data_IF_516715206766
#
_entry.id   IF_516715206766
#
_cell.length_a   1.000
_cell.length_b   1.000
_cell.length_c   1.000
_cell.angle_alpha   90.00
_cell.angle_beta   90.00
_cell.angle_gamma   90.00
#
_symmetry.space_group_name_H-M   'P 1'
#
loop_
_entity.id
_entity.type
_entity.pdbx_description
1 polymer ?
#
# COMPACT_ATOMS: atom_id res chain seq x y z
N UNK A 1 -4.38 8.31 -32.54
CA UNK A 1 -5.40 8.25 -31.08
C UNK A 1 -4.20 6.82 -30.61
N UNK A 2 -3.72 7.14 -29.66
CA UNK A 2 -2.70 6.19 -29.22
C UNK A 2 -3.77 5.29 -27.88
N UNK A 3 -3.34 3.64 -28.15
CA UNK A 3 -3.97 2.56 -27.92
C UNK A 3 -2.71 2.61 -26.34
N UNK A 4 -3.64 2.31 -25.29
CA UNK A 4 -2.76 2.46 -23.64
C UNK A 4 -3.03 0.67 -23.81
N UNK A 5 -1.95 0.12 -24.83
CA UNK A 5 -1.91 -1.19 -25.04
C UNK A 5 -0.79 -1.71 -23.83
N UNK A 6 -0.88 -2.52 -22.58
CA UNK A 6 -0.80 -3.74 -21.66
C UNK A 6 0.21 -2.79 -20.50
N UNK A 7 -1.17 -2.44 -19.84
CA UNK A 7 -0.45 -2.23 -18.60
C UNK A 7 0.06 -3.67 -17.19
N UNK A 8 0.98 -4.03 -18.07
CA UNK A 8 1.77 -5.21 -17.58
C UNK A 8 1.52 -5.25 -15.76
N UNK A 9 1.59 -6.26 -15.07
CA UNK A 9 1.48 -6.31 -13.78
C UNK A 9 2.74 -6.21 -13.46
N UNK A 10 3.90 -5.80 -13.86
CA UNK A 10 5.04 -5.22 -13.70
C UNK A 10 4.72 -3.75 -13.37
N UNK A 11 3.82 -3.06 -13.98
CA UNK A 11 4.21 -1.80 -13.77
C UNK A 11 3.43 -0.91 -12.76
N UNK A 12 2.30 -2.30 -12.29
CA UNK A 12 1.31 -1.90 -11.12
C UNK A 12 2.58 -2.53 -9.82
N UNK A 13 2.90 -2.80 -9.81
CA UNK A 13 4.06 -3.28 -8.95
C UNK A 13 5.44 -2.57 -8.65
N UNK A 14 5.89 -2.09 -9.76
CA UNK A 14 7.13 -0.81 -9.86
C UNK A 14 6.27 0.14 -8.86
N UNK A 15 5.19 1.35 -9.65
CA UNK A 15 3.78 1.77 -9.12
C UNK A 15 4.26 1.46 -7.29
N UNK A 16 3.88 0.76 -6.85
CA UNK A 16 3.49 0.15 -5.50
C UNK A 16 5.18 0.06 -5.08
N UNK A 17 6.10 -0.58 -5.38
CA UNK A 17 7.51 -0.32 -5.02
C UNK A 17 7.71 1.29 -4.78
N UNK A 18 7.98 1.74 -6.04
CA UNK A 18 8.02 3.50 -5.92
C UNK A 18 7.46 4.01 -4.52
N UNK A 19 5.42 3.80 -4.57
CA UNK A 19 5.08 4.52 -2.94
C UNK A 19 5.31 4.06 -1.82
N UNK A 20 5.26 2.42 -1.69
CA UNK A 20 6.92 2.14 -0.57
C UNK A 20 7.87 3.20 -0.63
N UNK A 21 9.03 2.78 -0.27
CA UNK A 21 10.31 4.00 0.14
C UNK A 21 9.72 5.34 -0.03
N UNK A 22 8.69 6.31 -0.02
CA UNK A 22 8.36 7.77 0.20
C UNK A 22 7.91 7.47 1.62
N UNK A 23 8.02 8.66 1.96
CA UNK A 23 7.76 8.92 3.58
C UNK A 23 6.09 8.49 3.65
N UNK A 24 5.87 7.58 4.92
CA UNK A 24 4.99 6.59 5.54
C UNK A 24 3.21 7.92 4.90
N UNK A 25 3.00 8.92 5.24
CA UNK A 25 2.13 9.72 5.10
C UNK A 25 1.79 9.84 3.78
N UNK A 26 2.87 9.99 2.82
CA UNK A 26 2.93 10.00 1.45
C UNK A 26 2.27 8.54 0.56
N UNK A 27 3.37 7.66 1.46
CA UNK A 27 2.99 6.14 1.15
C UNK A 27 1.48 6.16 1.22
N UNK A 28 0.79 6.01 2.31
CA UNK A 28 -0.62 5.50 2.57
C UNK A 28 -1.55 6.17 1.21
N UNK A 29 -1.20 7.55 0.74
CA UNK A 29 -2.03 7.93 0.09
C UNK A 29 -2.07 8.10 -1.26
N UNK A 30 -0.31 7.46 -1.90
CA UNK A 30 -0.43 7.28 -3.17
C UNK A 30 -1.24 5.88 -3.31
N UNK A 31 -0.63 5.07 -1.94
CA UNK A 31 -1.47 3.65 -2.02
C UNK A 31 -2.94 3.85 -2.41
N UNK A 32 -3.58 4.68 -1.71
CA UNK A 32 -5.42 4.68 -1.94
C UNK A 32 -5.39 4.88 -3.22
N UNK A 33 -4.83 5.96 -3.74
CA UNK A 33 -4.80 6.63 -4.93
C UNK A 33 -4.94 5.44 -6.05
N UNK A 34 -3.69 4.31 -5.80
CA UNK A 34 -3.44 3.04 -6.57
C UNK A 34 -4.93 2.17 -6.35
N UNK A 35 -5.72 2.05 -5.17
CA UNK A 35 -6.32 1.17 -4.66
C UNK A 35 -7.62 1.46 -5.23
N UNK A 36 -7.87 2.72 -5.84
CA UNK A 36 -9.05 3.63 -6.29
C UNK A 36 -9.12 3.61 -7.90
N UNK A 37 -7.92 4.32 -8.67
CA UNK A 37 -7.15 3.72 -10.26
C UNK A 37 -7.70 2.91 -10.18
N UNK A 38 -7.04 1.34 -10.11
CA UNK A 38 -7.22 0.34 -10.74
C UNK A 38 -8.10 -0.63 -10.63
N UNK A 39 -8.40 -1.53 -11.57
CA UNK A 39 -10.11 -1.94 -11.46
C UNK A 39 -9.61 -3.15 -10.64
N UNK A 40 -10.62 -3.74 -9.67
CA UNK A 40 -10.33 -5.01 -8.74
C UNK A 40 -9.88 -6.62 -9.08
N UNK A 41 -10.13 -6.48 -10.74
CA UNK A 41 -9.28 -7.69 -10.78
C UNK A 41 -7.92 -8.11 -11.43
N UNK A 42 -6.94 -6.63 -11.41
CA UNK A 42 -5.63 -6.75 -11.73
C UNK A 42 -5.26 -6.09 -9.78
N UNK A 43 -5.20 -5.64 -8.95
CA UNK A 43 -5.54 -5.22 -7.38
C UNK A 43 -5.80 -6.32 -7.14
N UNK A 44 -6.15 -7.51 -7.34
CA UNK A 44 -6.87 -9.06 -6.74
C UNK A 44 -5.06 -9.84 -6.75
N UNK A 45 -4.95 -9.40 -7.59
CA UNK A 45 -3.45 -10.14 -7.96
C UNK A 45 -2.77 -10.20 -7.41
N UNK A 46 -2.41 -8.89 -6.85
CA UNK A 46 -1.51 -8.43 -6.15
C UNK A 46 -1.62 -7.84 -4.29
N UNK A 47 -3.17 -8.26 -4.20
CA UNK A 47 -3.76 -8.12 -2.73
C UNK A 47 -2.98 -8.90 -1.86
N UNK A 48 -2.66 -10.14 -1.70
CA UNK A 48 -1.61 -10.86 -1.40
C UNK A 48 -0.56 -10.42 -0.61
N UNK A 49 -0.05 -9.78 -2.10
CA UNK A 49 1.76 -9.36 -1.58
C UNK A 49 1.37 -7.87 -0.96
N UNK A 50 -0.05 -7.09 -1.36
CA UNK A 50 0.30 -5.79 -0.77
C UNK A 50 -0.12 -6.13 0.92
N UNK A 51 -0.82 -6.77 1.24
CA UNK A 51 -1.36 -6.96 2.75
C UNK A 51 -0.47 -7.63 3.54
N UNK A 52 0.49 -8.65 2.87
CA UNK A 52 1.60 -8.90 3.42
C UNK A 52 2.83 -7.63 3.77
N UNK A 53 3.28 -7.00 2.52
CA UNK A 53 3.82 -5.75 2.80
C UNK A 53 3.32 -4.72 3.88
N UNK A 54 2.22 -4.28 3.50
CA UNK A 54 1.67 -3.57 4.76
C UNK A 54 1.66 -4.17 6.62
N UNK A 55 0.86 -5.62 6.43
CA UNK A 55 1.23 -5.87 8.07
C UNK A 55 2.08 -7.15 8.40
N UNK A 56 3.17 -7.45 6.99
CA UNK A 56 3.83 -8.27 7.79
C UNK A 56 3.76 -9.47 6.93
N UNK A 57 4.54 -10.90 7.06
CA UNK A 57 3.86 -11.93 6.54
C UNK A 57 3.80 -13.10 8.23
N UNK A 58 2.90 -13.95 7.91
CA UNK A 58 2.58 -14.38 9.20
C UNK A 58 3.62 -15.64 9.53
N UNK A 59 4.69 -15.95 8.70
CA UNK A 59 5.99 -16.68 9.32
C UNK A 59 6.91 -15.89 10.11
N UNK A 60 6.45 -14.19 9.90
CA UNK A 60 7.30 -13.31 10.70
C UNK A 60 8.58 -12.97 9.67
N UNK A 61 8.82 -13.45 8.44
CA UNK A 61 10.12 -13.09 7.44
C UNK A 61 9.92 -11.75 6.97
N UNK A 62 8.83 -11.50 7.14
CA UNK A 62 8.39 -9.50 6.79
C UNK A 62 7.81 -9.29 7.68
N UNK A 63 8.32 -8.16 7.95
CA UNK A 63 7.76 -6.85 9.39
C UNK A 63 7.06 -6.45 8.36
N UNK A 64 6.58 -6.15 7.72
CA UNK A 64 5.53 -4.98 6.90
C UNK A 64 6.00 -3.86 6.86
N UNK A 65 5.08 -3.02 7.68
CA UNK A 65 5.07 -1.76 7.53
C UNK A 65 5.74 -1.20 9.28
N UNK A 66 5.63 -2.48 10.10
CA UNK A 66 6.33 -2.54 11.21
C UNK A 66 4.67 -1.32 11.96
N UNK A 67 3.47 -1.50 11.73
CA UNK A 67 2.39 -0.92 12.11
C UNK A 67 2.37 -1.08 14.18
N UNK A 68 3.00 -2.40 14.85
CA UNK A 68 3.39 -2.22 15.95
C UNK A 68 4.15 -1.29 16.21
N UNK A 69 5.04 -0.82 15.71
CA UNK A 69 5.66 0.96 16.24
C UNK A 69 5.26 2.01 16.03
N UNK A 70 4.26 1.69 15.22
CA UNK A 70 3.24 3.04 15.36
C UNK A 70 2.03 3.56 16.23
N UNK A 71 2.91 3.54 17.08
CA UNK A 71 2.09 4.22 18.41
C UNK A 71 1.68 5.52 18.10
N UNK A 72 0.41 5.72 19.03
CA UNK A 72 -0.37 6.86 18.29
C UNK A 72 0.34 8.09 19.42
N UNK A 73 0.94 7.34 20.57
CA UNK A 73 1.90 8.75 21.84
C UNK A 73 3.61 8.93 20.89
N UNK A 74 3.58 8.06 20.13
CA UNK A 74 5.35 8.58 20.02
C UNK A 74 5.17 9.29 18.04
N UNK A 75 4.13 9.10 17.50
CA UNK A 75 3.87 9.23 16.00
C UNK A 75 2.59 9.69 16.36
N UNK A 76 1.70 10.55 16.67
CA UNK A 76 0.39 10.39 16.42
C UNK A 76 -0.41 11.44 14.66
N UNK A 77 0.67 12.04 14.18
CA UNK A 77 0.19 11.96 12.60
C UNK A 77 0.07 10.38 11.87
N UNK A 78 1.19 9.95 11.46
CA UNK A 78 1.32 8.95 11.24
C UNK A 78 0.47 8.13 11.68
N UNK A 79 0.30 7.72 12.42
CA UNK A 79 -0.91 7.04 13.65
C UNK A 79 -1.85 7.06 12.94
N UNK A 80 -2.58 8.53 12.96
CA UNK A 80 -4.30 9.16 12.64
C UNK A 80 -4.08 8.34 10.95
N UNK A 81 -3.08 8.97 10.43
CA UNK A 81 -2.91 8.64 8.52
C UNK A 81 -3.51 7.32 8.21
N UNK A 82 -2.54 6.30 9.49
CA UNK A 82 -2.81 4.71 9.04
C UNK A 82 -3.97 4.41 9.11
N UNK A 83 -4.70 4.98 10.01
CA UNK A 83 -5.83 4.32 11.07
C UNK A 83 -7.24 4.88 9.32
N UNK A 84 -7.05 6.40 9.34
CA UNK A 84 -7.77 6.99 7.81
C UNK A 84 -8.00 5.91 6.98
N UNK A 85 -6.32 5.41 6.23
CA UNK A 85 -6.22 4.53 5.38
C UNK A 85 -6.33 3.14 5.61
N UNK A 86 -6.82 2.59 6.72
CA UNK A 86 -7.26 1.39 6.95
C UNK A 86 -9.30 1.44 7.57
N UNK A 87 -9.50 2.43 7.46
CA UNK A 87 -11.03 2.76 8.13
C UNK A 87 -11.96 2.17 6.29
N UNK A 88 -12.26 1.25 6.93
CA UNK A 88 -13.43 0.96 6.12
C UNK A 88 -14.33 1.78 5.32
N UNK A 89 -14.35 2.95 6.03
CA UNK A 89 -15.91 3.91 5.46
C UNK A 89 -16.94 3.47 5.56
#
# INVERSE_FOLDING_TARGET
MAFPHLQQPSFLLVNITHCINKPFAQRCQDLVKVIEDFPAKELHTIFLWLVESIFGSLDGILVGWNLCCLQGRVNPVEYSITMEFLDPG
#
